data_IF_809912307696
#
_entry.id   IF_809912307696
#
_cell.length_a   1.000
_cell.length_b   1.000
_cell.length_c   1.000
_cell.angle_alpha   90.00
_cell.angle_beta   90.00
_cell.angle_gamma   90.00
#
_symmetry.space_group_name_H-M   'P 1'
#
loop_
_entity.id
_entity.type
_entity.pdbx_description
1 polymer ?
#
# COMPACT_ATOMS: atom_id res chain seq x y z
N UNK A 1 -21.49 14.25 7.92
CA UNK A 1 -20.58 13.89 7.62
C UNK A 1 -20.93 12.76 6.30
N UNK A 2 -20.51 13.33 5.17
CA UNK A 2 -21.20 12.10 4.07
C UNK A 2 -20.50 10.39 4.63
N UNK A 3 -21.49 9.85 4.35
CA UNK A 3 -20.85 8.42 4.43
C UNK A 3 -20.29 7.83 3.37
N UNK A 4 -19.17 7.23 3.59
CA UNK A 4 -18.16 7.16 2.29
C UNK A 4 -18.80 5.59 2.10
N UNK A 5 -18.85 5.24 1.11
CA UNK A 5 -19.80 3.75 0.56
C UNK A 5 -18.94 3.46 -0.32
N UNK A 6 -18.06 2.05 -0.78
CA UNK A 6 -16.82 1.71 -1.51
C UNK A 6 -17.70 1.37 -3.04
N UNK A 7 -17.42 1.63 -3.85
CA UNK A 7 -18.01 1.04 -5.57
C UNK A 7 -17.79 -0.29 -5.19
N UNK A 8 -19.39 -0.36 -5.90
CA UNK A 8 -19.48 -2.25 -6.19
C UNK A 8 -18.19 -2.74 -6.69
N UNK A 9 -17.80 -2.31 -7.49
CA UNK A 9 -17.09 -3.17 -8.28
C UNK A 9 -15.50 -3.17 -7.26
N UNK A 10 -15.35 -2.37 -6.52
CA UNK A 10 -14.06 -2.60 -5.42
C UNK A 10 -14.31 -3.36 -4.40
N UNK A 11 -16.02 -3.76 -4.04
CA UNK A 11 -15.90 -4.90 -3.28
C UNK A 11 -15.99 -6.26 -3.54
N UNK A 12 -16.14 -6.32 -4.59
CA UNK A 12 -16.41 -7.62 -6.09
C UNK A 12 -15.19 -7.98 -5.63
N UNK A 13 -14.18 -7.03 -6.25
CA UNK A 13 -12.73 -7.65 -6.25
C UNK A 13 -12.08 -7.65 -4.66
N UNK A 14 -12.38 -7.52 -4.21
CA UNK A 14 -12.04 -7.64 -2.38
C UNK A 14 -12.51 -8.69 -1.83
N UNK A 15 -13.64 -9.21 -2.43
CA UNK A 15 -14.06 -10.60 -1.76
C UNK A 15 -13.25 -11.24 -2.61
N UNK A 16 -13.40 -11.28 -4.22
CA UNK A 16 -12.60 -12.52 -4.84
C UNK A 16 -10.96 -12.46 -4.64
N UNK A 17 -10.22 -11.88 -3.74
CA UNK A 17 -9.17 -11.44 -3.24
C UNK A 17 -8.62 -12.15 -2.09
N UNK A 18 -7.57 -12.82 -1.52
CA UNK A 18 -6.46 -13.09 -0.75
C UNK A 18 -6.38 -12.23 0.04
N UNK A 19 -5.40 -11.27 -0.57
CA UNK A 19 -4.99 -9.60 -0.31
C UNK A 19 -5.59 -8.73 -0.83
N UNK A 20 -5.92 -7.54 -0.15
CA UNK A 20 -6.29 -6.10 -0.87
C UNK A 20 -5.08 -5.22 -0.16
N UNK A 21 -4.75 -4.95 -1.30
CA UNK A 21 -3.14 -3.61 -0.84
C UNK A 21 -3.20 -2.85 -1.91
N UNK A 22 -3.76 -1.49 -1.42
CA UNK A 22 -3.94 -0.51 -2.04
C UNK A 22 -2.43 -0.16 -1.88
N UNK A 23 -1.53 0.75 -3.03
CA UNK A 23 -0.86 2.06 -2.67
C UNK A 23 -1.62 3.08 -1.84
N UNK A 24 -0.62 3.76 -1.09
CA UNK A 24 -1.21 4.92 -0.20
C UNK A 24 0.20 6.46 -0.32
N UNK A 25 0.28 7.12 -0.52
CA UNK A 25 1.15 8.25 -0.03
C UNK A 25 0.77 8.34 1.19
N UNK A 26 2.07 9.44 1.59
CA UNK A 26 2.35 10.19 3.02
C UNK A 26 1.62 11.18 3.44
N UNK A 27 0.72 11.82 2.50
CA UNK A 27 -0.06 12.80 2.71
C UNK A 27 -1.30 12.80 3.36
N UNK A 28 -1.91 13.34 3.85
CA UNK A 28 -3.24 13.40 4.34
C UNK A 28 -4.39 13.35 3.48
N UNK A 29 -4.17 14.02 2.03
CA UNK A 29 -5.18 13.81 1.34
C UNK A 29 -4.78 12.43 0.63
N UNK A 30 -3.89 11.53 0.35
CA UNK A 30 -4.18 10.14 0.67
C UNK A 30 -4.66 9.21 1.40
N UNK A 31 -4.10 9.57 2.80
CA UNK A 31 -3.93 8.59 3.88
C UNK A 31 -5.53 8.85 4.59
N UNK A 32 -6.31 10.25 4.73
CA UNK A 32 -7.36 9.76 4.72
C UNK A 32 -8.36 9.06 4.07
N UNK A 33 -8.52 9.26 2.91
CA UNK A 33 -9.44 8.35 1.68
C UNK A 33 -9.30 6.86 1.68
N UNK A 34 -7.54 6.86 1.97
CA UNK A 34 -7.28 5.31 2.22
C UNK A 34 -7.92 4.49 3.50
N UNK A 35 -7.58 5.33 4.63
CA UNK A 35 -8.25 4.56 5.66
C UNK A 35 -9.93 4.65 5.90
N UNK A 36 -10.46 5.63 5.30
CA UNK A 36 -11.93 5.80 4.86
C UNK A 36 -12.54 4.54 3.56
N UNK A 37 -11.86 4.15 2.72
CA UNK A 37 -12.17 3.28 1.76
C UNK A 37 -12.11 1.82 2.55
N UNK A 38 -10.81 1.50 3.76
CA UNK A 38 -10.67 0.31 4.45
C UNK A 38 -11.70 0.27 5.32
N UNK A 39 -12.27 1.61 5.99
CA UNK A 39 -13.35 1.31 6.81
C UNK A 39 -14.31 0.76 6.47
N UNK A 40 -15.08 1.07 4.92
CA UNK A 40 -15.92 0.84 3.82
C UNK A 40 -16.29 -0.59 3.88
N UNK A 41 -15.10 -1.39 3.35
CA UNK A 41 -14.82 -2.21 2.65
C UNK A 41 -14.77 -3.58 4.30
N UNK A 42 -14.33 -2.92 5.51
CA UNK A 42 -14.75 -3.86 6.68
C UNK A 42 -16.36 -3.81 6.92
N UNK A 43 -16.56 -2.69 7.05
CA UNK A 43 -18.19 -2.57 6.79
C UNK A 43 -19.37 -3.13 6.16
N UNK A 44 -18.55 -3.66 4.79
CA UNK A 44 -18.88 -4.26 3.61
C UNK A 44 -18.25 -5.75 3.80
N UNK A 45 -18.36 -6.16 4.95
CA UNK A 45 -17.57 -7.35 5.44
C UNK A 45 -16.29 -8.11 5.04
N UNK A 46 -15.38 -7.60 4.29
CA UNK A 46 -13.84 -7.61 4.32
C UNK A 46 -13.41 -8.46 5.36
N UNK A 47 -12.61 -8.82 5.82
CA UNK A 47 -11.92 -9.23 7.07
C UNK A 47 -10.82 -8.33 7.06
N UNK A 48 -10.56 -7.45 8.11
CA UNK A 48 -9.35 -6.95 8.02
C UNK A 48 -8.43 -7.29 8.06
N UNK A 49 -7.87 -8.70 8.74
CA UNK A 49 -6.84 -9.09 8.63
C UNK A 49 -5.82 -9.62 6.57
N UNK A 50 -7.13 -9.20 5.71
CA UNK A 50 -6.98 -9.08 3.92
C UNK A 50 -6.83 -7.87 4.12
N UNK A 51 -6.69 -6.92 5.16
CA UNK A 51 -6.38 -5.63 4.69
C UNK A 51 -5.26 -4.88 4.60
N UNK A 52 -4.45 -4.35 3.69
CA UNK A 52 -3.24 -3.71 4.11
C UNK A 52 -2.61 -2.85 3.14
N UNK A 53 -1.43 -1.87 3.83
CA UNK A 53 -1.78 -0.53 3.15
C UNK A 53 -0.21 -0.71 2.77
N UNK A 54 0.45 -0.43 1.53
CA UNK A 54 1.74 -0.17 0.29
C UNK A 54 1.66 1.18 0.62
N UNK A 55 3.04 1.67 1.11
CA UNK A 55 3.39 2.85 1.41
C UNK A 55 4.20 3.07 -0.09
N UNK A 56 3.85 4.31 -1.00
CA UNK A 56 4.32 4.52 -2.22
C UNK A 56 4.67 5.79 -2.21
N UNK A 57 5.84 6.46 -3.34
CA UNK A 57 5.81 7.55 -3.41
C UNK A 57 6.36 8.60 -1.94
N UNK A 58 7.19 7.86 -1.49
CA UNK A 58 7.40 8.14 -0.30
C UNK A 58 8.80 8.87 -0.24
N UNK A 59 8.99 10.51 0.68
CA UNK A 59 10.32 11.28 0.71
C UNK A 59 11.28 11.54 0.81
N UNK A 60 10.81 10.89 2.33
CA UNK A 60 11.78 11.06 3.22
C UNK A 60 11.26 9.76 4.43
N UNK A 61 12.35 9.47 5.45
CA UNK A 61 12.18 8.52 6.60
C UNK A 61 10.97 8.88 7.53
N UNK A 62 11.04 10.13 7.61
CA UNK A 62 9.77 10.76 8.69
C UNK A 62 8.92 11.02 7.97
N UNK A 63 8.60 10.49 6.69
CA UNK A 63 6.74 10.92 6.42
C UNK A 63 7.13 9.18 6.45
N UNK A 64 7.50 8.24 5.77
CA UNK A 64 7.30 6.97 5.82
C UNK A 64 6.90 6.35 7.47
N UNK A 65 7.23 6.85 8.95
CA UNK A 65 7.02 7.10 10.07
C UNK A 65 6.15 7.03 10.29
N UNK A 66 5.41 8.60 10.02
CA UNK A 66 4.15 9.42 9.93
C UNK A 66 3.10 8.78 9.70
N UNK A 67 3.22 8.30 8.43
CA UNK A 67 2.26 7.59 7.44
C UNK A 67 1.85 6.53 7.93
N UNK A 68 2.99 5.50 8.16
CA UNK A 68 2.40 4.01 8.59
C UNK A 68 2.00 4.54 10.27
N UNK A 69 2.72 4.81 11.67
CA UNK A 69 1.80 5.46 12.28
C UNK A 69 -0.09 5.94 12.17
N UNK A 70 -0.01 6.58 11.36
CA UNK A 70 -1.20 6.78 11.12
C UNK A 70 -2.51 5.69 10.97
N UNK A 71 -1.63 4.70 9.96
CA UNK A 71 -2.57 3.51 9.26
C UNK A 71 -2.96 2.90 9.66
N UNK A 72 -1.44 2.89 11.14
CA UNK A 72 -1.67 1.57 12.30
C UNK A 72 -2.56 1.81 13.56
N UNK A 73 -2.51 2.98 13.77
CA UNK A 73 -3.71 3.76 14.53
C UNK A 73 -5.34 3.60 13.86
N UNK A 74 -5.45 3.80 12.67
CA UNK A 74 -5.95 3.47 12.28
C UNK A 74 -6.51 1.71 11.99
N UNK A 75 -6.17 1.17 13.15
CA UNK A 75 -6.18 -0.56 12.79
C UNK A 75 -5.64 -1.72 11.87
N UNK A 76 -5.24 -0.38 10.79
CA UNK A 76 -4.79 -1.49 9.49
C UNK A 76 -2.81 -1.86 9.69
N UNK A 77 -3.11 -2.89 8.90
CA UNK A 77 -1.58 -3.62 8.53
C UNK A 77 -1.20 -2.39 7.41
N UNK A 78 0.30 -2.46 7.67
CA UNK A 78 1.17 -1.67 6.56
C UNK A 78 2.27 -2.25 6.54
N UNK A 79 2.41 -2.93 4.91
CA UNK A 79 3.94 -3.50 4.53
C UNK A 79 5.06 -3.19 4.74
N UNK A 80 5.93 -3.43 5.43
CA UNK A 80 7.74 -2.94 5.61
C UNK A 80 8.12 -2.33 4.25
N UNK A 81 9.07 -1.73 4.65
CA UNK A 81 9.31 -0.89 3.53
C UNK A 81 8.67 -0.17 3.06
N UNK A 82 9.16 0.62 1.80
CA UNK A 82 8.33 1.57 0.73
C UNK A 82 8.78 1.92 -0.14
N UNK A 83 8.14 2.77 -1.74
CA UNK A 83 8.37 2.62 -2.68
C UNK A 83 8.94 4.53 -2.53
N UNK A 84 10.15 4.71 -2.55
CA UNK A 84 10.27 6.18 -2.65
C UNK A 84 10.17 6.97 -3.86
N UNK A 85 9.90 8.25 -3.54
CA UNK A 85 9.45 8.63 -4.53
C UNK A 85 10.65 9.47 -5.48
N UNK A 86 11.10 8.81 -6.10
CA UNK A 86 12.47 8.16 -7.69
C UNK A 86 12.26 8.45 -8.97
N UNK A 87 12.77 9.48 -9.55
CA UNK A 87 12.22 8.93 -11.24
C UNK A 87 12.46 7.92 -11.56
N UNK A 88 13.55 7.03 -10.96
CA UNK A 88 14.21 5.61 -11.81
C UNK A 88 13.83 4.30 -11.71
N UNK A 89 12.41 4.36 -11.05
CA UNK A 89 11.04 3.53 -10.85
C UNK A 89 10.39 3.84 -12.45
N UNK A 90 10.51 4.79 -12.75
CA UNK A 90 9.58 5.27 -14.09
C UNK A 90 10.78 5.02 -14.87
N UNK A 91 11.87 5.17 -14.76
CA UNK A 91 12.69 4.70 -16.25
C UNK A 91 12.67 3.42 -16.05
N UNK A 92 12.82 2.42 -15.07
CA UNK A 92 12.87 0.87 -15.42
C UNK A 92 11.70 0.57 -16.01
N UNK A 93 10.23 0.83 -15.66
CA UNK A 93 9.00 1.06 -15.93
C UNK A 93 8.82 1.28 -17.75
N UNK A 94 9.55 2.72 -18.21
CA UNK A 94 9.45 3.00 -19.56
C UNK A 94 10.48 1.84 -20.38
N UNK A 95 11.46 1.20 -19.57
CA UNK A 95 12.19 0.05 -20.35
C UNK A 95 11.92 -1.19 -19.80
N UNK A 96 10.52 -1.61 -19.73
CA UNK A 96 9.83 -2.81 -19.62
C UNK A 96 10.39 -4.07 -18.35
N UNK A 97 10.57 -2.74 -17.74
CA UNK A 97 11.38 -3.79 -15.98
C UNK A 97 10.56 -3.04 -14.51
N UNK A 98 10.40 -4.35 -14.01
CA UNK A 98 9.96 -3.95 -12.52
C UNK A 98 10.80 -2.54 -11.89
N UNK A 99 9.87 -2.63 -10.52
CA UNK A 99 10.46 -1.90 -9.70
C UNK A 99 11.60 -2.71 -9.15
N UNK A 100 11.87 -3.96 -8.91
CA UNK A 100 13.11 -4.33 -8.54
C UNK A 100 14.30 -4.55 -9.46
N UNK A 101 13.71 -4.13 -10.23
CA UNK A 101 14.80 -4.70 -11.47
C UNK A 101 15.50 -2.89 -11.98
N UNK A 102 15.30 -1.85 -11.19
CA UNK A 102 16.26 -0.73 -11.15
C UNK A 102 17.61 -0.77 -11.36
N UNK A 103 18.49 -0.04 -12.02
CA UNK A 103 19.98 0.08 -11.81
C UNK A 103 20.52 0.63 -10.64
N UNK A 104 19.82 0.74 -9.93
CA UNK A 104 20.22 1.79 -8.31
C UNK A 104 19.63 0.31 -7.28
N UNK A 105 21.08 0.03 -6.74
CA UNK A 105 20.74 -0.91 -5.88
C UNK A 105 20.34 -0.95 -4.70
N UNK A 106 20.26 0.60 -4.21
CA UNK A 106 19.77 1.42 -3.21
C UNK A 106 18.47 1.27 -3.21
N UNK A 107 17.23 1.44 -4.46
CA UNK A 107 16.24 1.60 -4.78
C UNK A 107 15.44 0.27 -4.84
N UNK A 108 16.66 -0.80 -5.33
CA UNK A 108 16.15 -2.30 -5.40
C UNK A 108 15.70 -2.85 -4.21
N UNK A 109 17.07 -2.74 -3.09
CA UNK A 109 16.46 -2.80 -1.84
C UNK A 109 15.72 -2.84 -1.28
N UNK A 110 14.86 -1.24 -1.41
CA UNK A 110 14.09 -0.99 -0.73
C UNK A 110 12.65 -1.10 -1.14
N UNK A 111 13.09 -1.46 -2.78
CA UNK A 111 11.50 -2.41 -3.20
C UNK A 111 11.69 -3.34 -3.03
N UNK A 112 12.52 -4.36 -3.03
CA UNK A 112 12.67 -5.57 -2.55
C UNK A 112 12.52 -6.25 -0.98
N UNK A 113 12.59 -5.73 0.12
CA UNK A 113 11.75 -5.27 1.40
C UNK A 113 10.14 -4.91 1.02
N UNK A 114 9.82 -4.15 0.40
CA UNK A 114 8.22 -4.19 0.65
C UNK A 114 7.39 -5.32 -0.31
N UNK A 115 8.10 -5.66 -1.77
CA UNK A 115 7.47 -6.99 -2.23
C UNK A 115 8.13 -8.39 -1.28
N UNK A 116 9.07 -8.62 -0.98
CA UNK A 116 8.82 -9.47 -0.03
C UNK A 116 7.97 -9.90 1.20
N UNK A 117 7.60 -8.40 1.72
CA UNK A 117 6.61 -8.22 2.77
C UNK A 117 5.13 -8.52 2.51
N UNK A 118 5.11 -8.30 0.60
CA UNK A 118 4.07 -7.93 0.13
C UNK A 118 3.51 -9.93 -0.03
N UNK A 119 4.65 -10.99 -0.13
CA UNK A 119 5.15 -12.20 -0.53
C UNK A 119 4.43 -12.68 0.95
N UNK A 120 5.33 -12.37 1.97
CA UNK A 120 4.97 -13.02 3.55
C UNK A 120 3.52 -13.11 3.40
N UNK A 121 3.15 -12.13 3.28
CA UNK A 121 1.57 -11.84 3.97
C UNK A 121 0.56 -12.27 2.97
N UNK A 122 0.86 -12.49 1.69
CA UNK A 122 0.05 -12.84 0.44
C UNK A 122 0.05 -14.99 1.02
N UNK A 123 1.27 -15.54 1.13
CA UNK A 123 1.22 -17.13 2.02
C UNK A 123 1.31 -17.12 3.14
N UNK A 124 1.27 -16.10 3.76
CA UNK A 124 0.71 -16.38 5.68
C UNK A 124 -0.88 -17.47 5.53
N UNK A 125 -0.70 -18.65 6.12
CA UNK A 125 -1.72 -19.78 6.22
C UNK A 125 -2.91 -19.16 7.32
#
# INVERSE_FOLDING_TARGET
>A
MAQHEPAQATVEIARASNLVVPPTGASLDDLRPAVREFHALAKAGIPVARLAFALNSIGTAAEEAEARNYLEEAGYAVLAGCLLERPAYRQAQNSGHAITETRYAGLLTQADVLIQSLIDRATEE
#
